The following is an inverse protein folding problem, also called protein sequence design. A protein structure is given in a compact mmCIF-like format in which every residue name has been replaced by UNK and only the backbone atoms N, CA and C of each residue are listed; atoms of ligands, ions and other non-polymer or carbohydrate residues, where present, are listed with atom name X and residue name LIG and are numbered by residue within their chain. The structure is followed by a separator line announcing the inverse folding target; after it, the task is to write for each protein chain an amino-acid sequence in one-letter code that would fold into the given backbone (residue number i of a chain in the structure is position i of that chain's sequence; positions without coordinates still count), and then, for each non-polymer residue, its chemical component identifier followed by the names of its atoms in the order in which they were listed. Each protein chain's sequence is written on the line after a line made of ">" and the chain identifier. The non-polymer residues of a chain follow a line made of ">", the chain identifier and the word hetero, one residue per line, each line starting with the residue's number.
data_IF_982217132625
#
_entry.id   IF_982217132625
#
_cell.length_a   1.000
_cell.length_b   1.000
_cell.length_c   1.000
_cell.angle_alpha   90.00
_cell.angle_beta   90.00
_cell.angle_gamma   90.00
#
_symmetry.space_group_name_H-M   'P 1'
#
loop_
_entity.id
_entity.type
_entity.pdbx_description
1 polymer ?
#
# COMPACT_ATOMS: atom_id res chain seq x y z
N UNK A 1 10.15 14.43 -6.21
CA UNK A 1 9.36 13.86 -7.36
C UNK A 1 9.37 12.20 -7.09
N UNK A 2 8.38 11.68 -7.04
CA UNK A 2 8.22 10.70 -6.78
C UNK A 2 8.89 9.45 -8.13
N UNK A 3 9.96 8.37 -7.88
CA UNK A 3 10.22 7.54 -8.50
C UNK A 3 9.66 7.42 -9.70
N UNK A 4 9.83 6.85 -10.68
CA UNK A 4 9.45 6.41 -11.71
C UNK A 4 8.88 5.64 -12.04
N UNK A 5 9.37 4.27 -11.36
CA UNK A 5 8.92 2.68 -11.20
C UNK A 5 8.17 2.88 -10.34
N UNK A 6 8.05 3.74 -8.78
CA UNK A 6 7.08 3.79 -7.85
C UNK A 6 5.71 4.39 -8.46
N UNK A 7 5.97 5.33 -9.42
CA UNK A 7 4.26 5.75 -9.98
C UNK A 7 4.37 4.86 -10.99
N UNK A 8 4.87 4.36 -11.64
CA UNK A 8 4.53 3.14 -12.58
C UNK A 8 3.74 2.26 -11.65
N UNK A 9 3.86 1.47 -10.82
CA UNK A 9 3.41 0.70 -10.06
C UNK A 9 2.13 1.27 -9.59
N UNK A 10 2.41 2.07 -8.64
CA UNK A 10 0.66 3.10 -8.59
C UNK A 10 -0.38 2.81 -9.76
N UNK A 11 0.23 2.99 -11.18
CA UNK A 11 -0.92 2.86 -11.80
C UNK A 11 -1.19 1.39 -12.26
N UNK A 12 -0.28 0.86 -12.49
CA UNK A 12 -0.54 -1.02 -13.05
C UNK A 12 -0.92 -1.56 -12.11
N UNK A 13 -1.04 -1.18 -10.66
CA UNK A 13 -1.98 -2.18 -9.63
C UNK A 13 -3.20 -0.91 -9.33
N UNK A 14 -3.25 -0.33 -10.23
CA UNK A 14 -4.89 0.50 -9.48
C UNK A 14 -4.98 1.27 -8.25
N UNK A 15 -3.98 1.68 -7.55
CA UNK A 15 -4.06 2.25 -6.03
C UNK A 15 -5.18 3.64 -6.23
N UNK A 16 -5.07 4.30 -6.98
CA UNK A 16 -5.98 5.33 -7.40
C UNK A 16 -7.48 4.73 -6.78
N UNK A 17 -7.87 3.44 -6.96
CA UNK A 17 -9.27 3.19 -6.77
C UNK A 17 -9.59 2.20 -5.97
N UNK A 18 -8.23 2.09 -4.92
CA UNK A 18 -8.34 0.81 -4.07
C UNK A 18 -8.55 1.95 -2.22
N UNK A 19 -9.00 3.24 -2.45
CA UNK A 19 -9.41 3.60 -1.68
C UNK A 19 -10.08 2.83 -0.13
N UNK A 20 -9.37 3.11 1.47
CA UNK A 20 -10.08 2.16 2.64
C UNK A 20 -8.93 1.64 2.92
N UNK A 21 -10.32 0.90 3.91
CA UNK A 21 -9.28 0.43 5.06
C UNK A 21 -9.47 -1.31 4.95
N UNK A 22 -8.39 -2.01 5.14
CA UNK A 22 -7.83 -3.59 5.00
C UNK A 22 -6.81 -3.82 5.96
N UNK A 23 -7.19 -5.25 6.25
CA UNK A 23 -6.86 -6.21 7.47
C UNK A 23 -7.29 -5.73 8.64
N UNK A 24 -7.34 -6.69 9.92
CA UNK A 24 -7.88 -6.80 11.09
C UNK A 24 -7.11 -5.92 11.77
N UNK A 25 -7.57 -5.04 12.67
CA UNK A 25 -6.62 -3.92 13.57
C UNK A 25 -6.28 -4.76 14.99
N UNK A 26 -6.76 -6.07 15.08
CA UNK A 26 -6.58 -6.87 16.42
C UNK A 26 -6.27 -8.04 15.94
N UNK A 27 -5.58 -8.13 14.45
CA UNK A 27 -5.12 -9.50 14.51
C UNK A 27 -3.32 -10.07 15.20
N UNK A 28 -2.78 -8.95 15.47
CA UNK A 28 -1.42 -8.79 16.17
C UNK A 28 -1.11 -7.54 17.21
N UNK A 29 -0.31 -7.96 17.63
CA UNK A 29 0.16 -7.00 19.09
C UNK A 29 1.65 -7.04 18.96
N UNK A 30 2.45 -6.16 19.34
CA UNK A 30 1.94 -4.54 18.75
C UNK A 30 1.14 -4.62 17.23
N UNK A 31 -0.19 -3.51 17.35
CA UNK A 31 -0.53 -3.69 15.67
C UNK A 31 0.32 -2.68 14.53
N UNK A 32 0.50 -3.91 13.69
CA UNK A 32 1.38 -2.74 12.41
C UNK A 32 0.14 -2.09 11.42
N UNK A 33 1.01 -0.63 11.51
CA UNK A 33 -0.24 0.53 10.72
C UNK A 33 0.81 0.95 9.48
N UNK A 34 -0.46 0.64 8.11
CA UNK A 34 0.38 1.32 7.06
C UNK A 34 -0.97 2.44 6.56
N UNK A 35 -0.55 3.56 5.96
CA UNK A 35 -1.23 4.27 5.78
C UNK A 35 -0.77 5.21 4.49
N UNK A 36 -1.29 5.28 3.35
CA UNK A 36 -0.40 5.35 1.94
C UNK A 36 -1.90 6.76 1.63
N UNK A 37 -1.49 7.52 1.15
CA UNK A 37 -2.06 8.85 0.69
C UNK A 37 -1.48 9.53 -0.58
N UNK A 38 -2.16 9.22 -1.69
CA UNK A 38 -1.63 9.83 -3.04
C UNK A 38 -2.45 10.96 -2.91
N UNK A 39 -1.78 11.87 -3.58
CA UNK A 39 -2.32 13.28 -3.57
C UNK A 39 -2.19 13.70 -5.46
N UNK A 40 -3.23 13.67 -6.04
CA UNK A 40 -3.31 13.79 -7.68
C UNK A 40 -3.55 15.24 -7.55
N UNK A 41 -3.49 15.96 -8.91
CA UNK A 41 -3.74 17.30 -9.33
C UNK A 41 -4.79 17.52 -8.90
N UNK A 42 -6.36 16.53 -8.57
CA UNK A 42 -7.88 16.72 -8.81
C UNK A 42 -8.27 16.38 -7.40
N UNK A 43 -7.48 15.24 -7.31
CA UNK A 43 -7.90 13.87 -6.35
C UNK A 43 -7.22 13.42 -5.30
N UNK A 44 -7.73 12.91 -4.29
CA UNK A 44 -6.61 12.80 -3.15
C UNK A 44 -7.28 10.97 -3.05
N UNK A 45 -6.64 9.59 -2.91
CA UNK A 45 -6.65 8.31 -2.35
C UNK A 45 -6.09 8.22 -1.04
N UNK A 46 -6.69 7.50 -0.33
CA UNK A 46 -6.20 7.14 0.86
C UNK A 46 -6.37 5.66 1.18
N UNK A 47 -5.28 4.99 1.87
CA UNK A 47 -5.20 3.70 2.05
C UNK A 47 -4.18 2.84 3.33
N UNK A 48 -5.61 2.27 4.08
CA UNK A 48 -4.93 1.74 5.65
C UNK A 48 -4.85 0.48 5.34
N UNK A 49 -3.61 -0.08 5.95
CA UNK A 49 -3.87 -1.46 6.32
C UNK A 49 -3.37 -1.80 7.10
N UNK A 50 -4.19 -2.36 8.46
CA UNK A 50 -3.83 -3.58 9.53
C UNK A 50 -3.26 -4.42 9.16
N UNK A 51 -1.63 -4.56 10.38
CA UNK A 51 -1.36 -5.86 10.14
C UNK A 51 -1.11 -6.28 8.93
N UNK A 52 -0.57 -5.64 7.86
CA UNK A 52 -0.33 -6.17 6.57
C UNK A 52 0.73 -7.80 6.29
N UNK A 53 1.41 -7.41 7.31
CA UNK A 53 2.12 -8.73 6.90
C UNK A 53 0.71 -10.11 7.36
N UNK A 54 0.15 -10.27 8.25
CA UNK A 54 -0.99 -11.46 8.45
C UNK A 54 -1.88 -11.13 7.67
N UNK A 55 -2.34 -10.13 7.26
CA UNK A 55 -3.28 -10.06 6.25
C UNK A 55 -2.56 -10.70 4.81
N UNK A 56 -1.70 -10.37 4.54
CA UNK A 56 -0.95 -11.09 3.25
C UNK A 56 -1.27 -12.46 3.36
N UNK A 57 -0.68 -12.85 4.44
CA UNK A 57 -0.68 -14.54 5.16
C UNK A 57 -1.91 -14.92 4.99
N UNK A 58 -3.02 -14.69 5.84
CA UNK A 58 -4.39 -14.75 6.16
C UNK A 58 -5.72 -14.72 4.88
N UNK A 59 -5.65 -13.78 4.32
CA UNK A 59 -6.45 -13.31 3.19
C UNK A 59 -6.07 -13.65 1.89
N UNK A 60 -7.26 -14.15 1.15
CA UNK A 60 -6.50 -13.90 -0.60
C UNK A 60 -7.41 -13.12 -0.92
N UNK A 61 -7.67 -11.99 -0.57
CA UNK A 61 -7.75 -10.42 -1.05
C UNK A 61 -6.93 -9.92 -2.12
N UNK A 62 -6.79 -10.25 -3.56
CA UNK A 62 -5.72 -9.32 -4.12
C UNK A 62 -5.69 -7.94 -3.94
N UNK A 63 -6.14 -7.04 -3.84
CA UNK A 63 -6.34 -5.47 -2.99
C UNK A 63 -4.97 -5.54 -2.06
N UNK A 64 -5.01 -6.43 -1.34
CA UNK A 64 -4.05 -6.64 -0.21
C UNK A 64 -2.69 -6.87 -0.94
N UNK A 65 -2.71 -7.89 -1.81
CA UNK A 65 -1.61 -8.27 -2.38
C UNK A 65 -0.87 -6.79 -3.57
N UNK A 66 -1.63 -6.48 -3.92
CA UNK A 66 -1.69 -4.81 -5.15
C UNK A 66 -1.14 -3.84 -4.68
N UNK A 67 -1.54 -3.79 -3.50
CA UNK A 67 -0.78 -2.62 -2.38
C UNK A 67 0.49 -3.21 -1.81
N UNK A 68 0.34 -4.36 -1.23
CA UNK A 68 1.96 -4.44 -0.93
C UNK A 68 2.88 -4.50 -2.15
N UNK A 69 2.70 -4.67 -3.41
CA UNK A 69 3.65 -4.73 -4.09
C UNK A 69 3.89 -3.21 -4.33
N UNK A 70 3.11 -2.28 -4.55
CA UNK A 70 3.69 -0.85 -4.43
C UNK A 70 4.05 -0.50 -2.84
N UNK A 71 3.75 -1.12 -1.98
CA UNK A 71 4.34 -0.75 -0.58
C UNK A 71 5.47 -0.96 -0.45
N UNK A 72 5.95 -2.34 -0.78
CA UNK A 72 7.40 -2.91 -0.69
C UNK A 72 8.65 -2.28 -1.50
N UNK A 73 8.08 -1.45 -2.85
CA UNK A 73 8.68 -0.76 -3.32
C UNK A 73 9.10 0.48 -2.97
N UNK A 74 8.09 1.12 -1.85
CA UNK A 74 8.28 2.58 -1.15
C UNK A 74 9.43 2.10 0.11
N UNK A 75 9.54 1.00 1.02
CA UNK A 75 9.90 0.54 1.78
C UNK A 75 11.63 0.09 1.12
N UNK A 76 11.72 0.64 -0.07
CA UNK A 76 13.17 0.55 -0.54
C UNK A 76 14.12 1.28 -0.25
N UNK A 77 15.17 1.14 0.06
CA UNK A 77 15.80 2.58 -0.13
C UNK A 77 16.35 2.83 -1.59
N UNK A 78 15.86 4.31 -1.51
CA UNK A 78 16.07 4.28 -3.14
C UNK A 78 17.70 4.22 -3.21
N UNK A 79 17.98 3.58 -4.22
CA UNK A 79 18.91 3.36 -5.04
C UNK A 79 19.59 4.67 -5.91
N UNK A 80 19.83 5.44 -5.22
CA UNK A 80 20.75 6.74 -6.06
C UNK A 80 22.29 5.67 -6.17
N UNK A 81 21.98 5.02 -7.96
CA UNK A 81 23.27 5.01 -8.38
C UNK A 81 22.70 4.87 -9.87
#
# INVERSE_FOLDING_TARGET
>A
MIPADIRTAVIEEDLLNLEGVYGDRNAGDPVEYDHLRLILTKDIAEITVFNRGITLFTSDDEKVRRINRVLCKLDQPGNDT
#
